data_IF_198776887148
#
_entry.id   IF_198776887148
#
_cell.length_a   1.000
_cell.length_b   1.000
_cell.length_c   1.000
_cell.angle_alpha   90.00
_cell.angle_beta   90.00
_cell.angle_gamma   90.00
#
_symmetry.space_group_name_H-M   'P 1'
#
loop_
_entity.id
_entity.type
_entity.pdbx_description
1 polymer ?
#
# COMPACT_ATOMS: atom_id res chain seq x y z
N UNK A 1 0.16 -0.38 -15.02
CA UNK A 1 1.29 -0.68 -14.20
C UNK A 1 1.88 -1.10 -15.10
N UNK A 2 3.41 -1.09 -15.46
CA UNK A 2 4.22 -1.28 -16.26
C UNK A 2 5.63 -1.98 -15.97
N UNK A 3 5.86 -3.32 -15.16
CA UNK A 3 6.14 -3.68 -14.33
C UNK A 3 7.90 -3.73 -14.93
N UNK A 4 8.30 -3.67 -16.55
CA UNK A 4 9.66 -3.40 -16.94
C UNK A 4 10.15 -1.92 -16.20
N UNK A 5 9.78 -1.11 -15.77
CA UNK A 5 10.13 -0.05 -14.76
C UNK A 5 10.91 -0.46 -13.87
N UNK A 6 10.70 -1.51 -13.35
CA UNK A 6 11.30 -2.41 -12.14
C UNK A 6 13.09 -2.35 -12.91
N UNK A 7 13.17 -3.03 -13.97
CA UNK A 7 14.98 -3.14 -14.25
C UNK A 7 15.27 -2.24 -14.39
N UNK A 8 15.32 -0.63 -13.83
CA UNK A 8 16.13 0.48 -13.62
C UNK A 8 16.84 0.11 -12.42
N UNK A 9 16.14 -0.72 -11.25
CA UNK A 9 17.01 -0.88 -10.52
C UNK A 9 18.03 -1.82 -10.51
N UNK A 10 19.08 -1.99 -9.28
CA UNK A 10 20.32 -3.22 -9.65
C UNK A 10 20.24 -4.61 -8.98
N UNK A 11 18.80 -4.24 -8.17
CA UNK A 11 18.35 -5.57 -7.45
C UNK A 11 16.87 -5.12 -7.24
N UNK A 12 16.42 -6.83 -6.37
CA UNK A 12 15.12 -6.75 -5.41
C UNK A 12 15.43 -5.47 -4.27
N UNK A 13 16.31 -6.00 -3.44
CA UNK A 13 16.43 -5.36 -2.33
C UNK A 13 16.50 -3.47 -2.92
N UNK A 14 17.23 -3.30 -3.12
CA UNK A 14 17.31 -1.41 -4.03
C UNK A 14 16.07 -1.12 -4.34
N UNK A 15 14.76 -2.25 -4.95
CA UNK A 15 13.47 -1.71 -5.28
C UNK A 15 12.92 -1.69 -3.95
N UNK A 16 12.76 -2.57 -3.48
CA UNK A 16 11.91 -2.50 -2.34
C UNK A 16 12.34 -1.22 -0.97
N UNK A 17 13.97 -0.91 -0.93
CA UNK A 17 14.53 -0.24 -0.03
C UNK A 17 14.20 1.62 -0.51
N UNK A 18 13.89 1.47 -2.13
CA UNK A 18 13.65 3.04 -2.50
C UNK A 18 11.86 3.55 -2.41
N UNK A 19 11.08 1.96 -2.58
CA UNK A 19 9.45 1.92 -2.21
C UNK A 19 9.74 2.58 -0.41
N UNK A 20 10.18 2.09 0.39
CA UNK A 20 10.05 1.85 1.74
C UNK A 20 10.20 3.20 2.07
N UNK A 21 11.72 3.95 1.69
CA UNK A 21 12.18 5.24 1.79
C UNK A 21 11.24 5.85 0.86
N UNK A 22 10.97 6.34 0.37
CA UNK A 22 9.50 7.30 -0.03
C UNK A 22 8.69 6.78 0.09
N UNK A 23 7.95 5.86 0.81
CA UNK A 23 6.52 6.26 1.76
C UNK A 23 7.00 6.46 2.75
N UNK A 24 8.16 5.96 3.38
CA UNK A 24 8.01 6.63 4.80
C UNK A 24 8.27 7.97 4.31
N UNK A 25 8.79 8.97 3.99
CA UNK A 25 9.35 10.24 4.07
C UNK A 25 8.43 10.87 3.34
N UNK A 26 7.41 10.40 2.59
CA UNK A 26 6.27 10.96 1.97
C UNK A 26 4.85 11.15 3.35
N UNK A 27 4.81 9.83 3.97
CA UNK A 27 3.91 10.17 5.30
C UNK A 27 4.50 10.97 6.32
N UNK A 28 5.59 10.80 6.52
CA UNK A 28 6.43 12.10 7.31
C UNK A 28 6.13 13.64 7.29
N UNK A 29 5.77 13.87 6.28
CA UNK A 29 6.30 15.40 5.46
C UNK A 29 4.31 15.81 4.89
N UNK A 30 3.96 15.12 4.43
CA UNK A 30 3.02 15.33 3.54
C UNK A 30 1.46 14.32 4.72
N UNK A 31 1.39 13.20 5.02
CA UNK A 31 0.65 12.43 5.33
C UNK A 31 -0.48 11.81 4.63
N UNK A 32 -1.46 10.95 4.88
CA UNK A 32 -2.35 10.15 3.87
C UNK A 32 -1.77 9.02 3.57
N UNK A 33 -2.32 8.18 4.52
CA UNK A 33 -1.38 6.79 4.42
C UNK A 33 -1.59 6.15 3.15
N UNK A 34 -3.20 5.79 2.49
CA UNK A 34 -3.42 5.09 1.48
C UNK A 34 -2.90 5.97 0.60
N UNK A 35 -3.01 7.36 0.18
CA UNK A 35 -2.52 7.95 -0.45
C UNK A 35 -1.30 8.23 -0.81
N UNK A 36 0.07 8.33 0.36
CA UNK A 36 1.15 8.40 -0.06
C UNK A 36 1.67 6.78 0.00
N UNK A 37 0.99 6.01 -0.17
CA UNK A 37 1.08 4.30 -0.59
C UNK A 37 1.10 4.43 -2.32
N UNK A 38 -0.39 4.87 -2.78
CA UNK A 38 -0.76 5.09 -4.08
C UNK A 38 0.42 5.48 -4.78
N UNK A 39 0.47 6.65 -4.24
CA UNK A 39 1.44 8.09 -4.77
C UNK A 39 2.74 7.54 -4.91
N UNK A 40 3.56 6.66 -4.11
CA UNK A 40 4.31 6.28 -4.29
C UNK A 40 4.74 5.42 -5.05
N UNK A 41 3.86 4.53 -5.34
CA UNK A 41 4.05 3.64 -6.39
C UNK A 41 3.73 4.09 -8.04
N UNK A 42 2.76 5.15 -7.99
CA UNK A 42 2.70 5.68 -9.18
C UNK A 42 3.61 6.57 -9.29
N UNK A 43 4.50 7.00 -8.77
CA UNK A 43 5.68 7.93 -8.65
C UNK A 43 7.19 7.01 -9.67
N UNK A 44 7.49 5.85 -8.64
CA UNK A 44 8.27 4.96 -9.01
C UNK A 44 8.24 4.15 -10.21
N UNK A 45 6.69 4.10 -11.18
CA UNK A 45 6.37 3.66 -11.92
C UNK A 45 5.97 4.79 -13.23
N UNK A 46 6.66 6.37 -12.98
CA UNK A 46 6.22 7.30 -13.61
C UNK A 46 4.64 7.06 -14.43
N UNK A 47 3.63 6.99 -13.70
CA UNK A 47 2.33 6.98 -14.16
C UNK A 47 1.59 7.83 -13.55
N UNK A 48 1.40 8.90 -14.36
CA UNK A 48 0.38 10.18 -14.08
C UNK A 48 -0.90 9.84 -14.21
N UNK A 49 -1.49 9.42 -12.84
CA UNK A 49 -2.55 9.12 -12.33
C UNK A 49 -3.28 9.71 -11.50
N UNK A 50 -3.86 10.87 -11.68
CA UNK A 50 -4.29 11.84 -9.92
C UNK A 50 -5.77 11.78 -9.97
N UNK A 51 -6.63 10.48 -10.60
CA UNK A 51 -7.66 10.20 -10.63
C UNK A 51 -7.80 8.94 -9.37
N UNK A 52 -6.78 8.59 -9.07
CA UNK A 52 -6.75 7.10 -8.70
C UNK A 52 -5.96 7.37 -7.12
N UNK A 53 -4.51 8.50 -7.03
CA UNK A 53 -4.01 9.10 -6.39
C UNK A 53 -5.15 9.79 -5.59
N UNK A 54 -5.84 10.68 -5.91
CA UNK A 54 -7.20 11.43 -5.27
C UNK A 54 -8.54 10.54 -4.52
N UNK A 55 -8.92 9.40 -5.19
CA UNK A 55 -9.64 8.69 -4.51
C UNK A 55 -9.12 7.84 -3.57
N UNK A 56 -7.55 7.63 -3.27
CA UNK A 56 -7.47 7.12 -1.89
C UNK A 56 -7.15 7.73 -0.57
N UNK A 57 -7.40 9.26 -1.12
CA UNK A 57 -6.74 10.15 0.11
C UNK A 57 -7.52 10.04 1.62
N UNK A 58 -9.31 9.70 1.15
CA UNK A 58 -10.19 9.49 2.31
C UNK A 58 -10.04 8.10 3.23
N UNK A 59 -9.06 7.00 2.77
CA UNK A 59 -9.03 6.20 3.65
C UNK A 59 -8.24 6.52 4.94
N UNK A 60 -7.94 7.65 5.05
CA UNK A 60 -7.23 8.56 5.91
C UNK A 60 -7.78 7.94 7.58
N UNK A 61 -7.11 7.62 8.71
CA UNK A 61 -7.13 7.05 10.11
C UNK A 61 -8.39 6.08 10.05
N UNK A 62 -8.32 5.22 8.62
CA UNK A 62 -9.25 3.81 8.79
C UNK A 62 -10.74 3.94 8.11
N UNK A 63 -10.61 4.95 6.96
CA UNK A 63 -11.80 5.74 5.89
C UNK A 63 -12.21 6.40 6.72
N UNK A 64 -12.26 7.77 6.86
CA UNK A 64 -12.44 8.78 7.27
C UNK A 64 -12.80 9.11 8.57
N UNK A 65 -11.53 8.78 9.55
CA UNK A 65 -11.59 8.98 11.14
C UNK A 65 -12.54 8.03 11.52
N UNK A 66 -12.81 6.84 10.62
CA UNK A 66 -14.17 6.05 11.61
C UNK A 66 -13.49 4.71 12.57
N UNK A 67 -12.10 4.40 12.17
CA UNK A 67 -11.24 3.56 13.14
C UNK A 67 -11.59 2.24 12.33
N UNK A 68 -11.73 2.09 10.81
CA UNK A 68 -11.83 0.90 10.43
C UNK A 68 -10.41 0.45 9.94
N UNK A 69 -10.92 -0.16 8.58
CA UNK A 69 -9.70 -0.63 8.12
C UNK A 69 -8.55 0.02 8.08
N UNK A 70 -6.90 -0.38 8.54
CA UNK A 70 -6.28 0.94 8.05
C UNK A 70 -5.91 0.83 6.64
N UNK A 71 -5.64 2.31 6.43
CA UNK A 71 -5.49 3.20 5.09
C UNK A 71 -4.19 2.32 4.36
N UNK A 72 -3.03 2.28 5.13
CA UNK A 72 -2.16 1.49 4.53
C UNK A 72 -2.16 0.15 4.05
N UNK A 73 -3.01 -0.60 4.58
CA UNK A 73 -3.39 -2.16 3.83
C UNK A 73 -4.66 -1.42 2.43
N UNK A 74 -5.16 -0.47 2.86
CA UNK A 74 -5.85 -0.46 1.80
C UNK A 74 -4.92 0.36 0.34
N UNK A 75 -4.65 0.76 0.86
CA UNK A 75 -3.36 1.51 -0.56
C UNK A 75 -2.47 0.38 -0.90
N UNK A 76 -2.10 -0.16 -0.28
CA UNK A 76 -1.06 -1.37 -0.61
C UNK A 76 -2.22 -2.77 -1.66
N UNK A 77 -3.72 -2.55 -1.28
CA UNK A 77 -4.41 -3.25 -2.17
C UNK A 77 -4.44 -2.74 -3.49
N UNK A 78 -4.93 -1.43 -2.99
CA UNK A 78 -5.15 -0.46 -4.52
C UNK A 78 -4.02 -0.63 -5.48
N UNK A 79 -2.84 -0.94 -5.06
CA UNK A 79 -1.73 -0.51 -5.72
C UNK A 79 -1.57 -1.89 -6.33
N UNK A 80 -1.96 -3.22 -5.66
CA UNK A 80 -1.87 -4.44 -6.59
C UNK A 80 -2.67 -5.12 -7.72
N UNK A 81 -4.08 -4.17 -7.07
CA UNK A 81 -5.02 -4.34 -7.90
C UNK A 81 -4.71 -3.30 -9.55
N UNK A 82 -3.66 -2.58 -9.77
CA UNK A 82 -3.56 -1.74 -10.82
C UNK A 82 -2.49 -2.73 -11.41
N UNK A 83 -2.56 -3.97 -10.99
CA UNK A 83 -1.61 -4.76 -11.37
C UNK A 83 -2.07 -6.07 -11.98
N UNK A 84 -3.12 -6.65 -11.00
CA UNK A 84 -3.51 -8.11 -11.07
C UNK A 84 -5.26 -7.65 -11.27
N UNK A 85 -5.78 -6.61 -10.97
CA UNK A 85 -7.10 -6.25 -11.38
C UNK A 85 -7.73 -6.39 -12.61
N UNK A 86 -8.73 -6.82 -12.69
CA UNK A 86 -9.96 -6.65 -13.89
C UNK A 86 -10.07 -5.43 -14.57
N UNK A 87 -10.11 -5.19 -15.59
CA UNK A 87 -10.11 -4.19 -16.24
C UNK A 87 -11.23 -4.24 -17.08
N UNK A 88 -11.95 -5.17 -17.45
CA UNK A 88 -13.18 -5.15 -17.69
C UNK A 88 -14.03 -6.06 -16.83
N UNK A 89 -15.44 -5.72 -16.71
CA UNK A 89 -16.52 -6.18 -15.53
C UNK A 89 -17.13 -7.14 -16.57
N UNK A 90 -17.27 -7.01 -17.65
CA UNK A 90 -17.53 -8.20 -18.14
C UNK A 90 -17.49 -9.59 -17.89
N UNK A 91 -15.62 -9.63 -17.74
CA UNK A 91 -14.92 -10.83 -17.31
C UNK A 91 -15.28 -11.43 -16.17
N UNK A 92 -16.56 -11.37 -15.53
CA UNK A 92 -16.69 -11.68 -14.46
C UNK A 92 -15.98 -11.75 -13.09
N UNK A 93 -16.03 -12.88 -12.15
CA UNK A 93 -15.61 -13.36 -11.36
C UNK A 93 -13.82 -13.90 -11.38
N UNK A 94 -13.91 -14.50 -12.25
CA UNK A 94 -12.97 -15.31 -12.45
C UNK A 94 -11.42 -14.93 -12.85
N UNK A 95 -11.86 -13.20 -13.65
CA UNK A 95 -10.87 -12.01 -13.88
C UNK A 95 -10.52 -11.78 -12.31
N UNK A 96 -11.18 -11.70 -11.45
CA UNK A 96 -10.77 -11.12 -9.95
C UNK A 96 -10.02 -12.34 -9.44
N UNK A 97 -10.04 -13.39 -9.66
CA UNK A 97 -8.94 -14.51 -8.61
C UNK A 97 -7.83 -14.54 -8.40
N UNK A 98 -6.85 -13.90 -10.01
CA UNK A 98 -5.65 -14.03 -10.25
C UNK A 98 -5.51 -12.79 -9.36
N UNK A 99 -5.93 -11.28 -8.68
CA UNK A 99 -6.03 -11.04 -7.38
C UNK A 99 -6.20 -10.82 -6.45
N UNK A 100 -6.76 -11.86 -6.18
CA UNK A 100 -7.42 -12.38 -4.72
C UNK A 100 -5.62 -13.20 -4.18
N UNK A 101 -5.05 -14.05 -4.62
CA UNK A 101 -3.75 -13.99 -4.35
C UNK A 101 -2.98 -13.20 -3.62
N UNK A 102 -2.21 -12.71 -4.49
CA UNK A 102 -1.40 -11.45 -3.99
C UNK A 102 -1.92 -10.62 -3.12
N UNK A 103 -3.23 -9.90 -2.89
CA UNK A 103 -4.18 -9.48 -2.16
C UNK A 103 -4.00 -10.20 -0.73
N UNK A 104 -4.24 -11.86 -0.56
CA UNK A 104 -4.34 -12.04 0.69
C UNK A 104 -2.61 -12.76 1.08
N UNK A 105 -1.89 -12.49 0.64
CA UNK A 105 -0.28 -12.33 0.92
C UNK A 105 0.03 -11.21 1.48
N UNK A 106 -0.36 -10.37 1.36
CA UNK A 106 -0.75 -9.00 1.85
C UNK A 106 -1.58 -8.76 3.00
N UNK A 107 -2.31 -9.01 2.95
CA UNK A 107 -3.67 -9.29 4.45
C UNK A 107 -3.07 -10.52 4.97
N UNK A 108 -2.33 -11.45 5.00
CA UNK A 108 -2.03 -12.38 5.98
C UNK A 108 -0.41 -11.71 6.45
N UNK A 109 0.47 -11.12 5.88
CA UNK A 109 1.35 -10.64 6.61
C UNK A 109 0.64 -9.01 7.38
N UNK A 110 0.15 -8.39 6.82
CA UNK A 110 -0.17 -6.91 7.70
C UNK A 110 -0.95 -8.06 9.01
N UNK A 111 -1.76 -8.80 9.24
CA UNK A 111 -2.40 -9.20 10.48
C UNK A 111 -1.17 -9.92 11.25
N UNK A 112 -0.60 -11.04 10.37
CA UNK A 112 0.81 -11.38 11.28
C UNK A 112 1.55 -10.64 12.10
N UNK A 113 1.80 -9.56 11.44
CA UNK A 113 2.75 -8.33 11.49
C UNK A 113 1.94 -7.46 12.88
N UNK A 114 1.06 -7.12 12.42
CA UNK A 114 0.54 -5.98 13.40
C UNK A 114 -0.80 -6.70 14.18
N UNK A 115 -1.15 -7.74 14.19
CA UNK A 115 -2.23 -8.47 15.26
C UNK A 115 -3.77 -7.74 14.61
N UNK A 116 -3.96 -7.00 13.96
CA UNK A 116 -5.12 -6.33 13.67
C UNK A 116 -5.63 -5.59 12.36
N UNK A 117 -6.26 -5.64 11.79
CA UNK A 117 -6.53 -4.88 10.28
C UNK A 117 -7.09 -3.56 10.46
N UNK A 118 -8.01 -3.04 11.77
CA UNK A 118 -9.03 -1.85 11.90
C UNK A 118 -7.55 -0.89 12.57
N UNK A 119 -7.59 0.26 11.99
CA UNK A 119 -6.75 1.05 12.50
C UNK A 119 -7.28 2.27 13.95
N UNK A 120 -7.85 1.89 14.87
CA UNK A 120 -8.18 2.17 15.84
C UNK A 120 -7.61 1.38 16.71
N UNK A 121 -7.91 -0.29 16.29
CA UNK A 121 -7.04 -1.16 17.26
C UNK A 121 -5.68 -1.35 16.98
N UNK A 122 -4.93 -1.14 16.03
CA UNK A 122 -4.01 -0.80 15.60
C UNK A 122 -2.97 0.30 16.28
N UNK A 123 -3.52 1.54 16.46
CA UNK A 123 -3.18 2.66 16.80
C UNK A 123 -3.17 2.87 18.61
N UNK A 124 -4.63 2.50 18.94
CA UNK A 124 -5.39 2.67 20.32
C UNK A 124 -5.81 3.60 20.68
N UNK A 125 -6.18 3.97 19.64
CA UNK A 125 -6.62 6.18 20.00
C UNK A 125 -7.77 6.21 18.81
N UNK A 126 -8.67 7.13 19.19
CA UNK A 126 -9.52 7.78 18.32
C UNK A 126 -9.20 8.92 17.66
N UNK A 127 -8.87 9.05 16.50
CA UNK A 127 -8.21 10.20 15.73
C UNK A 127 -9.30 10.79 15.02
N UNK A 128 -10.08 10.50 15.30
CA UNK A 128 -11.31 11.25 15.32
C UNK A 128 -11.69 12.84 16.70
N UNK A 129 -11.13 12.16 17.50
CA UNK A 129 -10.75 12.97 18.93
C UNK A 129 -9.59 13.92 18.54
N UNK A 130 -9.48 15.23 18.68
CA UNK A 130 -8.74 15.98 18.22
C UNK A 130 -7.26 15.78 19.63
N UNK A 131 -8.22 15.66 20.69
CA UNK A 131 -7.04 16.21 21.37
C UNK A 131 -6.15 14.26 22.01
N UNK A 132 -6.96 13.24 21.45
CA UNK A 132 -6.64 11.59 21.32
C UNK A 132 -5.26 11.81 20.08
N UNK A 133 -5.53 12.40 18.85
CA UNK A 133 -5.14 12.58 17.82
C UNK A 133 -3.61 13.14 18.27
N UNK A 134 -4.05 14.71 18.82
CA UNK A 134 -2.45 15.45 19.03
C UNK A 134 -1.68 14.89 20.38
N UNK A 135 -2.23 14.00 21.03
CA UNK A 135 -1.35 13.06 22.06
C UNK A 135 -0.48 11.54 21.11
N UNK A 136 -1.53 11.17 20.25
CA UNK A 136 -0.86 10.48 19.53
C UNK A 136 0.30 10.58 18.49
N UNK A 137 0.01 11.83 17.69
CA UNK A 137 0.89 12.02 16.93
C UNK A 137 2.67 12.44 18.18
N UNK A 138 2.07 13.66 18.77
CA UNK A 138 3.16 13.85 19.78
C UNK A 138 3.70 13.08 20.58
N UNK A 139 3.69 11.85 20.71
CA UNK A 139 4.01 10.61 21.08
C UNK A 139 4.98 9.56 19.65
N UNK A 140 5.00 10.11 18.44
CA UNK A 140 5.73 9.62 17.54
C UNK A 140 4.89 8.57 17.16
N UNK A 141 3.75 9.13 17.25
CA UNK A 141 2.28 8.12 16.13
C UNK A 141 2.55 8.29 14.60
N UNK A 142 3.32 9.24 14.17
CA UNK A 142 3.33 9.60 12.49
C UNK A 142 4.70 8.15 12.16
N UNK A 143 5.41 8.52 13.35
CA UNK A 143 6.26 7.45 12.63
C UNK A 143 6.29 6.13 12.64
N UNK A 144 5.61 5.95 13.35
CA UNK A 144 4.47 4.47 13.49
C UNK A 144 4.20 4.13 12.69
N UNK A 145 2.94 4.92 11.76
CA UNK A 145 2.17 5.05 10.88
C UNK A 145 3.20 4.98 9.31
N UNK A 146 3.89 5.48 9.67
CA UNK A 146 5.04 5.51 8.19
C UNK A 146 6.14 4.10 8.31
N UNK A 147 6.39 3.87 9.50
CA UNK A 147 6.99 2.39 9.64
C UNK A 147 5.74 1.33 8.76
N UNK A 148 5.15 1.47 9.32
CA UNK A 148 3.75 0.53 8.73
C UNK A 148 3.29 0.67 7.33
N UNK A 149 3.58 1.60 6.75
CA UNK A 149 2.99 1.95 5.28
C UNK A 149 4.44 1.68 4.15
N UNK A 150 5.40 1.99 5.21
CA UNK A 150 7.05 1.22 4.19
C UNK A 150 7.04 -0.09 4.22
N UNK A 151 6.47 -0.51 5.32
CA UNK A 151 6.51 -2.01 5.17
C UNK A 151 5.22 -3.30 4.45
N UNK A 152 4.34 -2.18 4.30
CA UNK A 152 3.32 -2.16 3.23
C UNK A 152 3.65 -2.07 1.85
N UNK A 153 4.82 -1.26 1.33
CA UNK A 153 5.22 -1.33 0.04
C UNK A 153 6.03 -2.20 0.12
N UNK A 154 6.55 -1.94 1.07
CA UNK A 154 7.70 -3.79 0.61
C UNK A 154 7.69 -4.87 0.28
N UNK A 155 6.23 -5.46 0.96
CA UNK A 155 5.62 -6.39 0.38
C UNK A 155 4.98 -6.41 -1.03
N UNK A 156 4.33 -5.15 -1.36
CA UNK A 156 3.52 -5.00 -2.10
C UNK A 156 4.89 -5.15 -3.46
N UNK A 157 5.69 -4.24 -2.98
CA UNK A 157 7.43 -4.00 -4.21
C UNK A 157 7.59 -5.31 -4.06
N UNK A 158 7.58 -6.79 -3.26
CA UNK A 158 8.59 -8.16 -3.26
C UNK A 158 7.19 -9.06 -3.96
N UNK A 159 6.49 -8.81 -4.44
CA UNK A 159 5.07 -9.26 -4.73
C UNK A 159 4.51 -8.71 -6.36
N UNK A 160 5.35 -7.52 -6.69
CA UNK A 160 5.22 -7.17 -7.98
C UNK A 160 6.60 -7.73 -8.88
N UNK A 161 7.72 -7.74 -7.87
CA UNK A 161 8.99 -8.00 -8.14
C UNK A 161 9.04 -9.69 -8.84
N UNK A 162 8.27 -10.53 -8.06
CA UNK A 162 7.67 -11.53 -8.08
C UNK A 162 7.39 -11.85 -9.89
N UNK A 163 6.20 -10.70 -10.12
CA UNK A 163 5.78 -10.84 -10.88
C UNK A 163 6.37 -10.36 -12.36
N UNK A 164 6.97 -9.41 -11.82
CA UNK A 164 8.50 -8.71 -13.29
C UNK A 164 9.30 -10.10 -13.35
N UNK A 165 9.79 -11.21 -12.54
CA UNK A 165 10.70 -11.80 -13.40
C UNK A 165 9.75 -12.97 -13.72
N UNK A 166 8.68 -13.09 -13.25
CA UNK A 166 7.70 -14.06 -13.89
C UNK A 166 7.37 -13.78 -15.51
N UNK A 167 6.86 -12.81 -16.09
CA UNK A 167 6.69 -12.27 -17.29
C UNK A 167 8.02 -12.43 -17.78
N UNK A 168 9.23 -11.84 -17.17
CA UNK A 168 10.18 -11.79 -17.82
C UNK A 168 10.88 -13.44 -18.40
N UNK A 169 10.59 -14.22 -17.88
CA UNK A 169 11.16 -15.67 -17.97
C UNK A 169 10.05 -16.76 -18.64
N UNK A 170 8.74 -15.99 -18.90
CA UNK A 170 7.63 -16.59 -19.76
C UNK A 170 6.97 -17.85 -18.37
N UNK A 171 7.21 -18.15 -17.27
CA UNK A 171 6.95 -19.02 -16.29
C UNK A 171 5.78 -19.22 -15.87
N UNK A 172 4.94 -19.81 -16.90
CA UNK A 172 3.37 -19.76 -16.10
C UNK A 172 3.37 -20.74 -15.33
N UNK A 173 2.52 -20.97 -14.58
CA UNK A 173 1.99 -21.80 -13.81
C UNK A 173 0.63 -21.83 -13.72
#
# INVERSE_FOLDING_TARGET
MDLNKIGKYSSKDEFIEDLKKRTFTSEVKFHGCAQVVVQTFLDVFELDNVPVSMASSHFAAGIGLTGNNCGALIGGIMVLGLVFGRDDISKGMQAIVEGIKPTRKLVKYFEQKYNRLNCREITGTDLADPKKADAYFSAGGLERCARMMADVSGVVGDTLYEEYIKRKTGTRT
#
